data_IF_341759955180
#
_entry.id   IF_341759955180
#
_cell.length_a   1.000
_cell.length_b   1.000
_cell.length_c   1.000
_cell.angle_alpha   90.00
_cell.angle_beta   90.00
_cell.angle_gamma   90.00
#
_symmetry.space_group_name_H-M   'P 1'
#
loop_
_entity.id
_entity.type
_entity.pdbx_description
1 polymer ?
#
# COMPACT_ATOMS: atom_id res chain seq x y z
N UNK A 1 7.26 18.61 7.76
CA UNK A 1 7.44 17.58 8.36
C UNK A 1 8.31 16.78 7.85
N UNK A 2 9.75 16.44 8.37
CA UNK A 2 10.78 15.79 7.58
C UNK A 2 10.49 14.18 8.14
N UNK A 3 9.42 13.40 7.61
CA UNK A 3 9.12 11.76 7.73
C UNK A 3 10.49 10.88 8.03
N UNK A 4 11.50 11.27 7.40
CA UNK A 4 12.66 10.91 7.44
C UNK A 4 13.22 10.71 8.83
N UNK A 5 13.39 11.50 9.38
CA UNK A 5 13.68 11.87 10.82
C UNK A 5 13.25 10.95 11.65
N UNK A 6 11.80 10.29 11.48
CA UNK A 6 11.33 9.58 12.43
C UNK A 6 11.41 7.64 12.22
N UNK A 7 11.80 7.56 11.23
CA UNK A 7 12.46 6.24 11.14
C UNK A 7 13.63 5.51 10.90
N UNK A 8 13.77 4.24 11.08
CA UNK A 8 15.50 3.84 11.59
C UNK A 8 16.70 3.96 10.56
N UNK A 9 15.93 3.94 9.26
CA UNK A 9 17.13 4.11 8.07
C UNK A 9 16.53 4.14 7.03
N UNK A 10 16.95 4.81 6.24
CA UNK A 10 16.28 5.24 4.70
C UNK A 10 16.08 6.86 4.56
N UNK A 11 14.92 6.72 3.36
CA UNK A 11 13.93 8.04 3.21
C UNK A 11 12.40 7.67 3.11
N UNK A 12 11.93 8.67 3.74
CA UNK A 12 10.52 8.69 3.06
C UNK A 12 9.68 9.57 2.67
N UNK A 13 9.25 9.44 0.88
CA UNK A 13 8.72 10.50 0.72
C UNK A 13 7.00 10.34 0.65
N UNK A 14 6.03 11.31 0.83
CA UNK A 14 4.33 11.10 0.98
C UNK A 14 4.30 11.58 -0.38
N UNK A 15 2.85 11.10 -0.84
CA UNK A 15 2.58 11.80 -2.15
C UNK A 15 0.89 11.75 -2.07
N UNK A 16 0.12 12.34 -2.42
CA UNK A 16 -1.70 12.81 -2.54
C UNK A 16 -1.75 11.88 -4.14
N UNK A 17 -2.16 10.59 -4.69
CA UNK A 17 -2.55 10.68 -5.91
C UNK A 17 -4.48 10.49 -5.65
N UNK A 18 -4.56 11.10 -6.58
CA UNK A 18 -6.01 11.48 -6.67
C UNK A 18 -6.74 10.43 -7.77
N UNK A 19 -7.78 9.81 -7.67
CA UNK A 19 -8.79 8.82 -8.94
C UNK A 19 -9.50 10.00 -9.54
N UNK A 20 -9.60 11.07 -9.13
CA UNK A 20 -10.35 12.05 -9.71
C UNK A 20 -11.95 12.21 -8.44
N UNK A 21 -12.04 11.12 -7.83
CA UNK A 21 -12.80 11.63 -6.50
C UNK A 21 -12.41 11.04 -5.39
N UNK A 22 -11.31 10.56 -5.38
CA UNK A 22 -11.04 10.58 -3.78
C UNK A 22 -9.23 11.11 -3.58
N UNK A 23 -8.70 11.04 -2.69
CA UNK A 23 -7.22 11.74 -2.87
C UNK A 23 -6.49 10.32 -1.93
N UNK A 24 -5.33 9.83 -2.47
CA UNK A 24 -5.17 8.73 -1.78
C UNK A 24 -3.87 8.57 -1.45
N UNK A 25 -3.36 8.66 -0.21
CA UNK A 25 -2.03 8.44 0.26
C UNK A 25 -1.13 7.51 -0.01
N UNK A 26 0.25 7.92 -0.85
CA UNK A 26 1.29 6.57 -1.22
C UNK A 26 2.60 7.26 -0.50
N UNK A 27 3.20 6.48 0.37
CA UNK A 27 4.69 6.44 0.50
C UNK A 27 5.55 6.02 0.15
N UNK A 28 6.71 6.59 -0.37
CA UNK A 28 7.82 5.36 -1.33
C UNK A 28 9.28 5.77 -0.19
N UNK A 29 9.26 4.54 -0.03
CA UNK A 29 10.41 4.21 1.41
C UNK A 29 11.37 3.71 0.26
N UNK A 30 12.53 4.41 0.39
CA UNK A 30 13.86 3.98 -0.42
C UNK A 30 14.87 3.20 1.15
N UNK A 31 14.79 2.52 1.53
CA UNK A 31 16.23 1.75 2.21
C UNK A 31 17.36 1.80 2.24
N UNK A 32 17.34 2.02 1.33
CA UNK A 32 19.24 2.35 1.18
C UNK A 32 19.35 3.55 0.27
N UNK A 33 20.74 4.12 -0.13
CA UNK A 33 20.95 4.77 -1.29
C UNK A 33 21.29 4.91 -2.54
N UNK A 34 20.93 3.32 -2.92
CA UNK A 34 21.16 2.70 -4.21
C UNK A 34 20.03 3.09 -5.34
N UNK A 35 20.59 3.79 -6.25
CA UNK A 35 19.84 4.72 -7.45
C UNK A 35 18.52 3.38 -7.92
N UNK A 36 17.17 4.36 -8.24
CA UNK A 36 16.23 3.51 -8.39
C UNK A 36 16.24 3.61 -10.02
N UNK A 37 16.28 2.23 -10.88
CA UNK A 37 16.57 2.53 -12.33
C UNK A 37 16.05 0.82 -12.62
N UNK A 38 16.09 0.12 -13.28
CA UNK A 38 15.27 -1.06 -14.45
C UNK A 38 15.86 -1.85 -13.44
N UNK A 39 16.73 -1.99 -12.85
CA UNK A 39 16.91 -2.99 -11.78
C UNK A 39 16.22 -3.09 -10.31
N UNK A 40 15.93 -2.49 -10.10
CA UNK A 40 15.41 -1.79 -8.62
C UNK A 40 14.24 -3.05 -8.68
N UNK A 41 13.85 -3.64 -7.96
CA UNK A 41 12.65 -4.46 -7.24
C UNK A 41 11.53 -3.33 -6.63
N UNK A 42 10.26 -2.95 -7.18
CA UNK A 42 9.44 -2.48 -6.65
C UNK A 42 8.32 -3.39 -5.93
N UNK A 43 7.59 -3.00 -4.48
CA UNK A 43 7.09 -3.72 -3.67
C UNK A 43 5.64 -2.97 -3.57
N UNK A 44 4.66 -3.32 -4.15
CA UNK A 44 3.62 -2.35 -3.19
C UNK A 44 3.30 -3.58 -2.05
N UNK A 45 2.87 -2.40 -1.02
CA UNK A 45 2.32 -3.33 0.40
C UNK A 45 1.14 -2.07 0.42
N UNK A 46 0.04 -2.94 0.68
CA UNK A 46 -1.28 -2.26 0.83
C UNK A 46 -1.48 -2.50 2.40
N UNK A 47 -2.28 -1.46 3.31
CA UNK A 47 -2.68 -0.97 4.38
C UNK A 47 -0.79 -0.19 5.09
N UNK A 48 -0.84 0.80 3.51
CA UNK A 48 0.78 1.91 4.13
C UNK A 48 0.46 2.20 5.31
N UNK A 49 -0.45 2.79 5.83
CA UNK A 49 -0.32 3.19 7.82
C UNK A 49 0.02 2.16 8.59
N UNK A 50 0.24 1.08 8.37
CA UNK A 50 0.44 0.13 9.21
C UNK A 50 2.17 -0.37 9.06
N UNK A 51 3.07 0.71 8.33
CA UNK A 51 4.30 -0.04 7.57
C UNK A 51 5.52 0.55 8.58
N UNK A 52 5.20 2.24 9.25
CA UNK A 52 6.53 2.51 9.33
C UNK A 52 6.29 3.13 10.51
N UNK A 53 5.09 4.16 10.67
CA UNK A 53 5.41 5.34 11.51
C UNK A 53 3.97 4.54 13.12
N UNK A 54 3.85 4.63 14.61
CA UNK A 54 3.34 3.90 15.09
C UNK A 54 1.96 4.96 15.19
N UNK A 55 2.17 6.21 15.13
CA UNK A 55 1.43 7.44 15.34
C UNK A 55 -0.18 7.25 13.69
N UNK A 56 0.62 6.62 13.14
CA UNK A 56 -0.17 6.16 11.17
C UNK A 56 -1.29 4.92 11.51
N UNK A 57 -0.75 4.14 12.44
CA UNK A 57 -1.84 2.70 12.80
C UNK A 57 -2.35 2.53 13.47
N UNK A 58 -4.01 1.75 13.48
CA UNK A 58 -4.54 2.21 13.89
C UNK A 58 -4.53 1.39 15.41
N UNK A 59 -3.87 0.82 15.95
CA UNK A 59 -3.63 0.28 17.11
C UNK A 59 -2.29 1.11 17.94
N UNK A 60 -1.84 2.21 17.78
CA UNK A 60 -0.80 2.41 17.75
C UNK A 60 0.72 1.55 17.64
N UNK A 61 0.61 0.37 16.46
CA UNK A 61 1.90 -0.27 16.67
C UNK A 61 1.77 -0.87 15.23
N UNK A 62 3.10 -0.21 14.54
CA UNK A 62 3.51 -0.16 13.27
C UNK A 62 4.00 -1.78 13.02
N UNK A 63 4.54 -2.18 11.71
CA UNK A 63 4.88 -2.77 11.73
C UNK A 63 6.65 -2.71 11.28
N UNK A 64 6.97 -1.70 11.16
CA UNK A 64 8.33 -1.07 11.65
C UNK A 64 9.06 -1.76 10.23
N UNK A 65 8.51 -1.46 8.92
CA UNK A 65 9.97 -2.29 7.75
C UNK A 65 10.89 -1.53 7.61
N UNK A 66 11.08 -0.52 7.76
CA UNK A 66 12.28 0.81 8.42
C UNK A 66 13.04 -0.20 9.50
N UNK A 67 13.08 -0.89 10.10
CA UNK A 67 13.66 -1.72 11.63
C UNK A 67 14.23 -2.68 10.54
N UNK A 68 13.32 -3.56 9.84
CA UNK A 68 13.71 -4.46 9.05
C UNK A 68 15.08 -4.37 8.49
N UNK A 69 14.62 -3.32 7.75
CA UNK A 69 15.91 -2.93 6.60
C UNK A 69 16.84 -2.80 7.50
N UNK A 70 16.89 -1.87 8.28
CA UNK A 70 18.19 -1.48 9.25
C UNK A 70 19.12 -2.60 9.61
N UNK A 71 18.81 -3.74 9.93
CA UNK A 71 19.06 -4.87 10.59
C UNK A 71 19.79 -5.25 9.07
N UNK A 72 18.99 -5.36 7.90
CA UNK A 72 19.81 -5.81 6.75
C UNK A 72 20.83 -4.89 6.32
N UNK A 73 20.63 -4.01 6.47
CA UNK A 73 21.91 -2.52 6.46
C UNK A 73 23.29 -2.99 7.20
N UNK A 74 22.55 -3.31 8.44
CA UNK A 74 23.71 -3.50 9.31
C UNK A 74 24.52 -4.76 9.40
N UNK A 75 23.69 -6.03 8.40
CA UNK A 75 24.29 -7.24 8.32
C UNK A 75 25.27 -7.05 6.56
N UNK A 76 24.97 -5.90 5.89
CA UNK A 76 25.53 -5.88 4.66
C UNK A 76 25.00 -6.39 3.87
N UNK A 77 24.04 -6.63 4.18
CA UNK A 77 23.09 -7.65 2.56
C UNK A 77 22.64 -6.74 1.93
N UNK A 78 22.91 -6.74 0.38
CA UNK A 78 22.93 -6.30 -0.63
C UNK A 78 21.56 -6.36 -1.10
N UNK A 79 20.72 -5.38 -1.42
CA UNK A 79 19.38 -4.75 -1.90
C UNK A 79 18.99 -3.91 -2.98
N UNK A 80 18.14 -3.91 -3.71
CA UNK A 80 17.81 -2.94 -4.32
C UNK A 80 16.21 -2.98 -4.80
N UNK A 81 15.68 -2.52 -3.62
CA UNK A 81 14.08 -2.27 -3.52
C UNK A 81 13.46 -0.91 -3.11
N UNK A 82 12.45 -0.68 -3.68
CA UNK A 82 11.40 0.62 -3.23
C UNK A 82 10.44 0.07 -2.69
N UNK A 83 10.31 0.16 -1.67
CA UNK A 83 9.12 -0.02 -0.95
C UNK A 83 7.35 1.30 -0.95
N UNK A 84 6.50 1.24 -2.29
CA UNK A 84 5.55 1.72 -2.20
C UNK A 84 4.21 1.66 -1.41
N UNK A 85 3.92 1.97 -0.78
CA UNK A 85 3.14 1.91 0.41
C UNK A 85 1.87 2.81 0.32
N UNK A 86 0.92 2.26 0.17
CA UNK A 86 -0.50 2.27 -0.55
C UNK A 86 -0.99 2.42 0.70
N UNK A 87 -1.77 3.97 1.32
CA UNK A 87 -2.64 3.88 2.56
C UNK A 87 -3.92 3.35 2.41
N UNK A 88 -4.47 2.54 3.14
CA UNK A 88 -6.18 2.00 3.02
C UNK A 88 -7.40 3.51 2.54
N UNK A 89 -8.57 3.62 1.89
CA UNK A 89 -9.17 4.32 2.11
C UNK A 89 -9.17 4.96 3.54
N UNK A 90 -9.42 6.61 3.44
CA UNK A 90 -9.67 7.09 4.29
C UNK A 90 -10.65 6.53 5.32
N UNK A 91 -10.12 6.50 7.00
CA UNK A 91 -11.20 6.18 8.05
C UNK A 91 -11.02 7.41 8.65
N UNK A 92 -12.63 8.04 8.20
CA UNK A 92 -13.53 8.89 9.02
C UNK A 92 -13.14 9.19 10.38
N UNK A 93 -12.61 10.35 10.56
CA UNK A 93 -12.42 10.76 12.18
C UNK A 93 -13.80 10.89 13.16
N UNK A 94 -13.99 9.62 13.73
CA UNK A 94 -15.00 9.91 14.79
C UNK A 94 -16.05 8.91 14.97
N UNK A 95 -16.19 7.47 14.06
CA UNK A 95 -16.97 6.78 14.30
C UNK A 95 -16.01 5.00 14.60
N UNK A 96 -16.03 4.68 15.78
CA UNK A 96 -15.42 3.34 16.07
C UNK A 96 -15.42 2.49 15.33
N UNK A 97 -15.95 2.50 14.25
CA UNK A 97 -15.81 0.94 13.12
C UNK A 97 -16.26 1.34 11.49
N UNK A 98 -15.84 2.46 11.25
CA UNK A 98 -15.64 2.52 9.89
C UNK A 98 -14.89 1.84 9.09
N UNK A 99 -14.62 0.97 9.38
CA UNK A 99 -13.36 0.16 8.01
C UNK A 99 -14.13 -0.44 7.33
N UNK A 100 -15.12 -0.32 6.60
CA UNK A 100 -16.00 -0.83 5.75
C UNK A 100 -15.57 -0.15 4.54
N UNK A 101 -15.04 0.71 4.28
CA UNK A 101 -14.14 1.14 3.28
C UNK A 101 -13.41 0.41 2.62
N UNK A 102 -12.63 0.08 3.62
CA UNK A 102 -10.88 -0.79 4.04
C UNK A 102 -11.69 -2.22 3.23
N UNK A 103 -12.55 -2.75 4.14
CA UNK A 103 -12.99 -4.13 3.98
C UNK A 103 -13.73 -4.14 1.97
N UNK A 104 -13.93 -3.34 1.53
CA UNK A 104 -15.07 -3.05 0.47
C UNK A 104 -14.23 -3.22 -0.39
N UNK A 105 -12.84 -1.95 -0.31
CA UNK A 105 -12.02 -2.26 -1.16
C UNK A 105 -10.96 -3.18 -1.61
N UNK A 106 -10.91 -4.22 -0.48
CA UNK A 106 -9.88 -5.44 -0.53
C UNK A 106 -10.99 -6.59 -0.81
N UNK A 107 -12.09 -6.40 -0.76
CA UNK A 107 -12.61 -7.80 -0.59
C UNK A 107 -12.61 -8.28 -2.02
N UNK A 108 -12.13 -9.78 -2.00
CA UNK A 108 -12.33 -10.37 -3.29
C UNK A 108 -13.77 -10.61 -4.05
N UNK A 109 -13.78 -10.58 -5.21
CA UNK A 109 -15.19 -10.72 -5.83
C UNK A 109 -16.14 -11.90 -5.71
N UNK A 110 -14.92 -12.96 -5.77
CA UNK A 110 -15.06 -14.70 -5.79
C UNK A 110 -15.91 -15.22 -4.18
N UNK A 111 -15.53 -14.07 -3.36
CA UNK A 111 -16.04 -14.67 -1.82
C UNK A 111 -17.13 -14.07 -1.71
N UNK A 112 -17.74 -13.54 -2.56
CA UNK A 112 -19.31 -13.18 -2.47
C UNK A 112 -20.33 -14.38 -2.36
N UNK A 113 -19.82 -15.10 -2.84
CA UNK A 113 -20.78 -16.49 -3.47
C UNK A 113 -20.52 -17.20 -2.03
N UNK A 114 -20.07 -17.05 -0.98
CA UNK A 114 -20.13 -17.31 0.73
C UNK A 114 -21.12 -16.07 1.24
N UNK A 115 -22.07 -15.81 0.52
CA UNK A 115 -22.78 -14.50 1.37
C UNK A 115 -23.79 -14.88 0.87
N UNK A 116 -25.41 -14.61 1.76
CA UNK A 116 -26.89 -15.01 1.64
C UNK A 116 -27.02 -13.47 0.54
N UNK A 117 -28.41 -13.36 0.25
CA UNK A 117 -28.46 -12.40 -1.11
C UNK A 117 -29.15 -11.38 -0.82
N UNK A 118 -29.43 -10.97 0.44
CA UNK A 118 -29.59 -9.89 1.63
C UNK A 118 -27.83 -9.33 1.48
N UNK A 119 -27.05 -9.90 2.10
CA UNK A 119 -25.52 -9.71 2.32
C UNK A 119 -24.67 -9.15 0.67
N UNK A 120 -24.96 -10.21 -0.03
CA UNK A 120 -24.79 -9.94 -1.55
C UNK A 120 -24.68 -8.75 -2.26
N UNK A 121 -26.44 -8.02 -2.35
CA UNK A 121 -26.60 -7.17 -2.90
C UNK A 121 -26.16 -5.98 -2.33
N UNK A 122 -25.85 -5.95 -0.56
CA UNK A 122 -25.12 -4.83 -0.14
C UNK A 122 -23.55 -4.38 -0.08
N UNK A 123 -22.70 -6.00 -0.43
CA UNK A 123 -21.68 -5.92 -0.86
C UNK A 123 -21.76 -5.30 -2.18
N UNK A 124 -22.38 -5.71 -3.10
CA UNK A 124 -22.46 -5.22 -4.68
C UNK A 124 -22.81 -4.09 -5.09
N UNK A 125 -23.32 -3.20 -4.10
CA UNK A 125 -23.57 -1.88 -3.80
C UNK A 125 -22.18 -1.36 -3.78
N UNK A 126 -21.62 -1.72 -2.88
CA UNK A 126 -20.68 -1.25 -2.15
C UNK A 126 -19.56 -1.30 -3.26
N UNK A 127 -19.59 -2.54 -3.49
CA UNK A 127 -18.12 -2.98 -4.37
C UNK A 127 -18.09 -1.97 -5.81
N UNK A 128 -19.27 -2.35 -6.31
CA UNK A 128 -19.38 -1.04 -7.60
C UNK A 128 -18.76 -0.05 -7.43
N UNK A 129 -18.52 0.75 -5.97
CA UNK A 129 -18.03 2.09 -5.54
C UNK A 129 -16.50 2.05 -5.73
N UNK A 130 -15.75 0.88 -5.34
CA UNK A 130 -14.43 0.53 -5.64
C UNK A 130 -13.67 -0.14 -6.23
N UNK A 131 -12.70 0.18 -6.93
CA UNK A 131 -12.35 -0.35 -7.58
C UNK A 131 -10.51 -0.65 -7.69
N UNK A 132 -10.01 -1.02 -6.54
CA UNK A 132 -8.58 -1.31 -5.84
C UNK A 132 -7.57 -1.38 -6.74
N UNK A 133 -7.58 -2.53 -7.23
CA UNK A 133 -6.60 -3.22 -8.18
C UNK A 133 -6.95 -2.50 -9.81
N UNK A 134 -8.26 -1.98 -9.97
CA UNK A 134 -7.85 -0.69 -11.15
C UNK A 134 -7.57 0.27 -10.91
N UNK A 135 -7.46 0.81 -9.54
CA UNK A 135 -6.67 2.08 -9.12
C UNK A 135 -5.01 1.77 -9.33
N UNK A 136 -4.70 0.43 -8.79
CA UNK A 136 -3.11 0.29 -8.67
C UNK A 136 -2.73 0.52 -10.11
N UNK A 137 -3.18 -0.20 -10.84
CA UNK A 137 -3.25 -0.32 -12.30
C UNK A 137 -3.16 0.63 -13.32
N UNK A 138 -4.14 1.55 -12.97
CA UNK A 138 -3.99 2.60 -13.44
C UNK A 138 -3.36 4.43 -13.41
N UNK A 139 -3.35 4.05 -12.41
CA UNK A 139 -3.23 5.09 -11.25
C UNK A 139 -1.77 5.37 -10.61
N UNK A 140 -1.63 3.90 -10.14
CA UNK A 140 -0.22 3.87 -9.22
C UNK A 140 0.85 3.52 -9.97
N UNK A 141 0.32 2.46 -10.44
CA UNK A 141 1.50 2.08 -11.91
C UNK A 141 2.09 3.23 -12.20
N UNK A 142 1.30 3.50 -13.15
CA UNK A 142 1.50 5.18 -14.36
C UNK A 142 2.58 6.13 -14.09
N UNK A 143 2.09 6.24 -12.82
CA UNK A 143 2.66 7.42 -11.26
C UNK A 143 4.09 6.88 -11.34
N UNK A 144 4.38 5.48 -11.03
CA UNK A 144 5.84 5.05 -10.91
C UNK A 144 6.64 4.75 -11.71
N UNK A 145 5.98 4.59 -12.84
CA UNK A 145 6.59 4.47 -13.93
C UNK A 145 7.17 5.73 -14.39
N UNK A 146 6.53 6.94 -14.34
CA UNK A 146 7.01 8.47 -14.87
C UNK A 146 7.44 9.08 -13.95
N UNK A 147 7.79 8.74 -12.85
CA UNK A 147 8.42 9.36 -11.30
C UNK A 147 9.94 8.69 -11.86
N UNK A 148 9.96 7.45 -12.06
CA UNK A 148 11.36 6.67 -11.91
C UNK A 148 12.26 6.49 -13.13
N UNK A 149 11.07 6.78 -13.99
CA UNK A 149 11.63 6.73 -16.06
C UNK A 149 11.74 5.01 -15.92
N UNK A 150 11.25 4.19 -15.86
CA UNK A 150 11.44 2.58 -15.22
C UNK A 150 10.00 1.93 -15.92
N UNK A 151 10.07 0.73 -17.00
CA UNK A 151 8.68 0.12 -16.75
C UNK A 151 8.60 -0.96 -15.84
N UNK A 152 7.63 -0.98 -15.33
CA UNK A 152 7.09 -1.79 -14.54
C UNK A 152 6.39 -3.56 -14.61
N UNK A 153 6.49 -4.50 -14.33
CA UNK A 153 6.37 -6.22 -14.77
C UNK A 153 6.23 -7.12 -13.56
N UNK A 154 6.23 -8.17 -14.14
CA UNK A 154 6.27 -9.00 -12.91
C UNK A 154 7.68 -9.63 -12.75
N UNK A 155 9.08 -9.50 -13.60
CA UNK A 155 10.19 -9.57 -13.22
C UNK A 155 10.68 -8.42 -12.19
N UNK A 156 10.20 -7.00 -11.75
CA UNK A 156 10.65 -5.71 -11.26
C UNK A 156 9.56 -5.46 -10.06
N UNK A 157 8.46 -6.33 -10.08
CA UNK A 157 7.13 -5.54 -9.23
C UNK A 157 6.94 -6.92 -8.52
N UNK A 158 6.59 -6.25 -7.13
CA UNK A 158 5.76 -7.53 -6.27
C UNK A 158 4.27 -7.17 -5.87
N UNK A 159 3.28 -7.37 -5.04
CA UNK A 159 2.48 -6.64 -4.11
C UNK A 159 2.08 -7.89 -3.00
N UNK A 160 2.54 -6.96 -1.93
CA UNK A 160 2.46 -7.62 -0.41
C UNK A 160 0.81 -7.10 0.27
N UNK A 161 0.58 -7.72 0.60
CA UNK A 161 -0.58 -7.28 1.42
C UNK A 161 -1.02 -8.39 3.37
N UNK A 162 -1.41 -7.97 4.20
CA UNK A 162 -1.98 -8.11 5.50
C UNK A 162 -3.47 -8.46 5.24
N UNK A 163 -3.93 -9.83 5.79
CA UNK A 163 -5.32 -10.17 6.29
C UNK A 163 -6.08 -9.73 4.69
N UNK A 164 -7.39 -8.42 4.72
CA UNK A 164 -7.70 -8.18 3.57
C UNK A 164 -6.97 -8.11 2.25
N UNK A 165 -5.81 -7.18 3.23
CA UNK A 165 -5.00 -6.92 1.68
C UNK A 165 -3.83 -8.24 1.18
N UNK A 166 -3.68 -8.83 1.92
CA UNK A 166 -3.37 -9.93 1.40
C UNK A 166 -3.65 -10.79 0.47
N UNK A 167 -5.80 -11.24 0.65
CA UNK A 167 -6.02 -11.45 -0.18
C UNK A 167 -6.52 -10.63 -1.55
N UNK A 168 -6.17 -9.31 -1.80
CA UNK A 168 -6.37 -7.91 -2.72
C UNK A 168 -5.14 -8.72 -3.41
N UNK A 169 -4.00 -8.71 -2.63
CA UNK A 169 -2.67 -9.32 -2.97
C UNK A 169 -2.59 -10.24 -4.29
N UNK A 170 -3.48 -11.11 -4.06
CA UNK A 170 -3.83 -12.38 -4.94
C UNK A 170 -4.20 -12.80 -5.87
N UNK A 171 -4.83 -11.32 -6.48
CA UNK A 171 -6.24 -11.20 -7.36
C UNK A 171 -5.62 -10.46 -8.42
#
# INVERSE_FOLDING_TARGET
NNLSAEIATGELEEFFISNGKNDRKVRIYYPSNNPVNEQTTFIIMNDGEELFLEQDSWNGKSWRVDKSFDELNQRSIDHNVVIVAVHSAKRFKGRFFDDTRRYIELFPKEAINYFDEGQKKRIYSSLSKSNYPKFLVTIVLPFLEEKFQVTLDKNNLGVIGSSMGEISALN
#
